data_IF_894393414565
#
_entry.id   IF_894393414565
#
_cell.length_a   1.000
_cell.length_b   1.000
_cell.length_c   1.000
_cell.angle_alpha   90.00
_cell.angle_beta   90.00
_cell.angle_gamma   90.00
#
_symmetry.space_group_name_H-M   'P 1'
#
loop_
_entity.id
_entity.type
_entity.pdbx_description
1 polymer ?
#
# COMPACT_ATOMS: atom_id res chain seq x y z
N UNK A 1 6.48 -7.93 -13.27
CA UNK A 1 6.36 -6.98 -12.10
C UNK A 1 7.31 -6.27 -11.27
N UNK A 2 7.65 -5.52 -10.81
CA UNK A 2 8.83 -4.54 -10.48
C UNK A 2 8.75 -4.76 -9.00
N UNK A 3 10.04 -5.45 -8.45
CA UNK A 3 10.40 -6.46 -7.53
C UNK A 3 10.20 -5.20 -6.30
N UNK A 4 10.53 -3.83 -6.70
CA UNK A 4 10.98 -2.78 -5.49
C UNK A 4 9.35 -2.62 -4.81
N UNK A 5 8.28 -2.49 -5.61
CA UNK A 5 6.49 -2.38 -5.85
C UNK A 5 6.41 -3.77 -4.65
N UNK A 6 6.63 -4.75 -5.11
CA UNK A 6 6.41 -6.17 -4.38
C UNK A 6 7.04 -5.76 -2.83
N UNK A 7 7.98 -5.95 -2.72
CA UNK A 7 8.94 -5.40 -1.31
C UNK A 7 7.92 -4.15 -0.51
N UNK A 8 7.44 -3.45 -1.36
CA UNK A 8 6.80 -2.28 -0.48
C UNK A 8 5.46 -2.50 -0.16
N UNK A 9 4.85 -3.42 -0.96
CA UNK A 9 3.50 -3.97 -0.64
C UNK A 9 3.67 -4.81 0.63
N UNK A 10 4.63 -5.76 0.64
CA UNK A 10 5.69 -6.76 1.89
C UNK A 10 5.55 -6.08 3.00
N UNK A 11 6.09 -5.23 2.66
CA UNK A 11 6.17 -4.01 4.21
C UNK A 11 5.00 -3.51 4.29
N UNK A 12 3.92 -3.01 3.81
CA UNK A 12 2.69 -2.68 4.48
C UNK A 12 1.84 -3.90 4.71
N UNK A 13 1.47 -5.26 4.28
CA UNK A 13 1.06 -6.16 4.80
C UNK A 13 1.78 -6.50 5.88
N UNK A 14 3.27 -6.81 6.12
CA UNK A 14 3.78 -7.40 7.60
C UNK A 14 3.34 -6.33 8.51
N UNK A 15 3.36 -4.85 8.36
CA UNK A 15 3.13 -4.21 9.14
C UNK A 15 1.38 -4.19 9.91
N UNK A 16 0.71 -4.31 9.28
CA UNK A 16 -1.11 -4.37 9.15
C UNK A 16 -0.73 -5.74 10.09
N UNK A 17 -0.25 -6.89 9.72
CA UNK A 17 -0.39 -8.27 10.34
C UNK A 17 -0.13 -8.10 12.06
N UNK A 18 1.03 -7.42 12.25
CA UNK A 18 1.73 -6.82 13.48
C UNK A 18 1.00 -6.40 14.31
N UNK A 19 -0.07 -5.25 13.76
CA UNK A 19 -0.84 -5.21 14.48
C UNK A 19 -2.25 -5.54 15.15
N UNK A 20 -2.48 -6.91 14.23
CA UNK A 20 -3.40 -8.00 14.09
C UNK A 20 -4.38 -7.41 13.45
N UNK A 21 -4.17 -7.16 12.35
CA UNK A 21 -5.44 -5.93 11.50
C UNK A 21 -5.53 -6.79 10.24
N UNK A 22 -7.01 -7.47 10.57
CA UNK A 22 -7.54 -7.92 8.89
C UNK A 22 -7.63 -6.54 7.72
N UNK A 23 -7.63 -7.55 6.64
CA UNK A 23 -8.00 -6.97 5.14
C UNK A 23 -9.45 -6.21 5.59
N UNK A 24 -10.30 -7.13 5.86
CA UNK A 24 -11.86 -6.92 6.24
C UNK A 24 -12.07 -5.86 7.18
N UNK A 25 -11.48 -5.58 8.14
CA UNK A 25 -10.97 -4.31 9.23
C UNK A 25 -10.90 -3.40 8.30
N UNK A 26 -9.45 -3.23 7.56
CA UNK A 26 -9.16 -2.02 6.66
C UNK A 26 -10.40 -1.67 5.61
N UNK A 27 -11.30 -2.40 5.30
CA UNK A 27 -12.07 -2.31 4.52
C UNK A 27 -13.88 -1.72 5.55
N UNK A 28 -13.50 -2.31 5.92
CA UNK A 28 -14.95 -1.59 7.28
C UNK A 28 -14.67 -0.07 7.61
N UNK A 29 -13.28 0.54 7.23
CA UNK A 29 -13.23 1.57 8.21
C UNK A 29 -12.71 2.57 7.00
N UNK A 30 -12.15 2.20 5.49
CA UNK A 30 -11.51 3.10 4.85
C UNK A 30 -12.80 3.04 3.65
N UNK A 31 -13.36 1.87 3.32
CA UNK A 31 -13.69 1.53 2.39
C UNK A 31 -13.81 1.24 0.88
N UNK A 32 -12.15 0.50 0.85
CA UNK A 32 -11.83 0.61 -0.29
C UNK A 32 -11.87 -1.18 -0.42
N UNK A 33 -12.50 -1.52 -1.81
CA UNK A 33 -11.97 -2.83 -1.32
C UNK A 33 -11.22 -3.90 -0.83
N UNK A 34 -11.63 -5.08 -0.67
CA UNK A 34 -10.66 -6.00 -0.69
C UNK A 34 -9.64 -6.11 -1.33
N UNK A 35 -10.07 -6.37 -2.52
CA UNK A 35 -9.13 -6.95 -3.49
C UNK A 35 -8.14 -6.10 -4.20
N UNK A 36 -8.65 -3.85 -3.95
CA UNK A 36 -7.71 -3.67 -4.25
C UNK A 36 -6.62 -2.94 -2.74
N UNK A 37 -6.99 -3.41 -1.97
CA UNK A 37 -6.16 -3.61 -0.65
C UNK A 37 -5.42 -4.75 -0.85
N UNK A 38 -5.66 -6.00 -1.31
CA UNK A 38 -4.77 -6.87 -1.79
C UNK A 38 -3.89 -7.10 -3.00
N UNK A 39 -4.56 -6.14 -3.91
CA UNK A 39 -3.46 -5.64 -4.74
C UNK A 39 -2.53 -4.69 -4.32
N UNK A 40 -3.00 -4.06 -3.88
CA UNK A 40 -1.47 -2.95 -3.07
C UNK A 40 -0.72 -3.97 -2.27
N UNK A 41 -0.94 -4.60 -1.08
CA UNK A 41 -0.02 -5.68 -0.46
C UNK A 41 0.53 -6.94 -1.20
N UNK A 42 0.37 -6.63 -2.50
CA UNK A 42 0.81 -7.72 -3.38
C UNK A 42 1.87 -6.93 -4.39
N UNK A 43 1.75 -5.85 -4.12
CA UNK A 43 2.60 -4.96 -5.39
C UNK A 43 2.09 -5.05 -6.85
N UNK A 44 0.41 -5.46 -6.89
CA UNK A 44 0.19 -5.73 -8.01
C UNK A 44 -0.42 -4.07 -8.46
N UNK A 45 0.14 -2.80 -8.45
CA UNK A 45 -0.70 -1.86 -8.65
C UNK A 45 -1.15 -1.47 -10.41
N UNK A 46 -1.22 -2.36 -11.03
CA UNK A 46 -1.74 -2.33 -12.30
C UNK A 46 -3.05 -2.70 -12.87
N UNK A 47 -3.84 -3.05 -11.31
CA UNK A 47 -5.38 -3.53 -11.25
C UNK A 47 -6.07 -2.47 -10.64
N UNK A 48 -5.44 -2.09 -10.26
CA UNK A 48 -5.71 -0.61 -9.47
C UNK A 48 -6.13 0.91 -10.34
N UNK A 49 -7.07 1.66 -10.24
CA UNK A 49 -6.95 2.78 -10.61
C UNK A 49 -6.51 3.65 -10.70
N UNK A 50 -5.65 4.06 -12.21
CA UNK A 50 -4.16 4.53 -11.39
C UNK A 50 -4.61 6.41 -10.93
N UNK A 51 -5.22 7.12 -11.03
CA UNK A 51 -5.67 8.41 -10.18
C UNK A 51 -6.27 8.23 -8.83
N UNK A 52 -6.34 7.06 -8.57
CA UNK A 52 -6.56 7.10 -7.18
C UNK A 52 -6.04 6.39 -6.04
N UNK A 53 -4.29 5.74 -6.92
CA UNK A 53 -3.47 5.01 -6.06
C UNK A 53 -2.55 5.24 -4.45
N UNK A 54 -2.78 7.00 -5.29
CA UNK A 54 -1.93 7.41 -4.04
C UNK A 54 -2.87 7.93 -2.92
N UNK A 55 -3.88 7.56 -3.10
CA UNK A 55 -5.52 8.15 -2.57
C UNK A 55 -5.74 7.09 -1.33
N UNK A 56 -5.60 5.64 -2.24
CA UNK A 56 -6.06 4.47 -1.42
C UNK A 56 -4.59 4.31 -0.81
N UNK A 57 -3.18 4.30 -0.70
CA UNK A 57 -2.32 4.15 -0.16
C UNK A 57 -2.08 5.41 1.18
N UNK A 58 -2.45 6.52 0.76
CA UNK A 58 -2.54 7.26 2.09
C UNK A 58 -3.80 7.04 3.09
N UNK A 59 -4.96 6.77 2.61
CA UNK A 59 -6.03 5.80 3.38
C UNK A 59 -5.69 4.75 4.31
N UNK A 60 -5.16 3.72 3.69
CA UNK A 60 -4.39 2.75 4.10
C UNK A 60 -3.50 3.01 5.13
N UNK A 61 -2.54 3.74 5.21
CA UNK A 61 -1.31 4.76 5.84
C UNK A 61 -2.08 4.92 7.06
N UNK A 62 -2.85 6.37 7.19
CA UNK A 62 -3.39 6.93 8.03
C UNK A 62 -4.12 5.84 9.17
N UNK A 63 -4.63 4.97 8.52
CA UNK A 63 -6.01 3.66 9.54
C UNK A 63 -4.76 2.94 10.51
N UNK A 64 -3.17 2.59 9.57
CA UNK A 64 -2.73 1.84 10.07
C UNK A 64 -1.80 2.63 11.07
N UNK A 65 -1.84 4.13 11.27
CA UNK A 65 -1.25 5.37 11.76
C UNK A 65 0.59 5.12 11.55
N UNK A 66 0.80 4.68 10.15
CA UNK A 66 2.27 5.31 9.23
C UNK A 66 2.47 6.37 8.68
N UNK A 67 3.24 6.97 9.49
CA UNK A 67 3.69 8.13 8.32
C UNK A 67 3.19 8.79 7.27
N UNK A 68 2.92 9.03 6.65
CA UNK A 68 1.95 9.08 5.11
C UNK A 68 2.91 9.39 4.42
N UNK A 69 3.61 10.68 4.49
CA UNK A 69 4.59 11.44 3.20
C UNK A 69 5.42 10.61 3.63
N UNK A 70 6.14 9.86 4.69
CA UNK A 70 7.02 8.66 4.05
C UNK A 70 6.49 7.49 3.34
N UNK A 71 5.56 7.02 3.29
CA UNK A 71 4.73 5.51 2.94
C UNK A 71 5.29 6.46 1.38
N UNK A 72 4.23 7.45 0.84
CA UNK A 72 3.97 8.04 0.00
C UNK A 72 5.49 8.10 -1.20
N UNK A 73 6.27 8.31 -0.47
CA UNK A 73 7.99 8.67 -0.57
C UNK A 73 8.27 7.02 -1.34
N UNK A 74 8.00 6.49 -0.21
CA UNK A 74 8.48 4.56 -0.32
C UNK A 74 7.91 4.49 -1.65
N UNK A 75 6.79 5.16 -2.01
CA UNK A 75 5.59 4.21 -3.19
C UNK A 75 6.00 4.55 -4.62
N UNK A 76 6.77 6.28 -4.41
CA UNK A 76 7.25 6.91 -5.79
C UNK A 76 8.63 6.34 -5.90
N UNK A 77 8.99 5.78 -4.86
CA UNK A 77 10.81 5.27 -5.32
C UNK A 77 10.71 4.13 -5.73
N UNK A 78 9.63 3.49 -5.41
CA UNK A 78 9.82 1.75 -5.84
C UNK A 78 8.86 2.26 -7.28
N UNK A 79 8.11 2.78 -7.88
CA UNK A 79 7.28 3.00 -8.33
C UNK A 79 8.51 3.33 -9.70
N UNK A 80 9.48 4.02 -9.62
CA UNK A 80 10.53 5.22 -10.44
C UNK A 80 11.01 3.01 -10.79
N UNK A 81 11.30 1.96 -9.61
CA UNK A 81 11.96 0.74 -10.85
C UNK A 81 13.47 0.78 -10.17
N UNK A 82 14.01 1.94 -9.50
CA UNK A 82 15.23 2.22 -8.99
C UNK A 82 15.80 3.12 -8.00
N UNK A 83 16.75 2.34 -7.35
CA UNK A 83 17.25 3.13 -5.95
C UNK A 83 18.08 4.43 -6.09
N UNK A 84 17.76 5.52 -5.34
CA UNK A 84 18.39 6.72 -6.39
C UNK A 84 19.89 6.87 -5.08
N UNK A 85 20.63 6.70 -5.33
CA UNK A 85 22.32 6.72 -4.60
C UNK A 85 22.32 8.48 -4.69
#
# INVERSE_FOLDING_TARGET
MNELLKNFGDELKSLREEKGISLQQVYNKIRIDVKFLSAIESGNFEVLPEIYIRAFIKEYALYLNLDVSETIKKFDQAKKGYIVN
#
